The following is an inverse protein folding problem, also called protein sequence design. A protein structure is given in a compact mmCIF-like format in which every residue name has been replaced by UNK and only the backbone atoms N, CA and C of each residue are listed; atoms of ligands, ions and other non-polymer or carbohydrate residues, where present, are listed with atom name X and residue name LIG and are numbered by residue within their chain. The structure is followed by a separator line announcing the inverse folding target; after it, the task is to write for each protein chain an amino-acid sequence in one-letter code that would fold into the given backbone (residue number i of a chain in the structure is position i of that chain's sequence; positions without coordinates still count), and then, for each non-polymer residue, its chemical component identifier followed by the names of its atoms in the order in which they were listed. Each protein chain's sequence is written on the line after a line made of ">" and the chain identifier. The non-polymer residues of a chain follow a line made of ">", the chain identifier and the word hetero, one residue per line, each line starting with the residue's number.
data_IF_981584283521
#
_entry.id   IF_981584283521
#
_cell.length_a   1.000
_cell.length_b   1.000
_cell.length_c   1.000
_cell.angle_alpha   90.00
_cell.angle_beta   90.00
_cell.angle_gamma   90.00
#
_symmetry.space_group_name_H-M   'P 1'
#
loop_
_entity.id
_entity.type
_entity.pdbx_description
1 polymer ?
#
# COMPACT_ATOMS: atom_id res chain seq x y z
N UNK A 1 3.23 -1.31 23.78
CA UNK A 1 3.67 -2.79 23.32
C UNK A 1 3.52 -3.05 21.64
N UNK A 2 5.21 -2.35 21.64
CA UNK A 2 5.98 -2.76 20.21
C UNK A 2 5.92 -4.21 19.64
N UNK A 3 5.74 -4.69 18.90
CA UNK A 3 6.14 -5.63 18.09
C UNK A 3 6.89 -5.56 16.74
N UNK A 4 8.27 -5.05 16.80
CA UNK A 4 8.98 -5.33 15.60
C UNK A 4 10.34 -4.79 15.85
N UNK A 5 10.99 -5.69 16.68
CA UNK A 5 12.42 -5.60 17.12
C UNK A 5 12.86 -7.10 17.00
N UNK A 6 13.52 -7.77 16.48
CA UNK A 6 14.06 -8.99 16.70
C UNK A 6 14.82 -8.85 16.07
N UNK A 7 16.30 -8.54 16.44
CA UNK A 7 17.57 -8.79 16.29
C UNK A 7 18.18 -9.96 16.26
N UNK A 8 18.33 -10.66 14.89
CA UNK A 8 19.34 -11.70 14.42
C UNK A 8 20.07 -11.28 12.97
N UNK A 9 21.37 -11.24 13.61
CA UNK A 9 22.58 -11.07 12.09
C UNK A 9 22.55 -10.69 11.09
N UNK A 10 22.68 -9.56 10.57
CA UNK A 10 23.34 -9.24 9.23
C UNK A 10 24.21 -10.08 7.98
N UNK A 11 23.60 -10.89 7.26
CA UNK A 11 24.29 -10.92 6.40
C UNK A 11 24.50 -10.22 4.92
N UNK A 12 25.41 -9.03 4.93
CA UNK A 12 25.41 -8.36 4.11
C UNK A 12 25.73 -8.62 2.89
N UNK A 13 24.68 -7.75 2.05
CA UNK A 13 24.97 -7.99 0.45
C UNK A 13 23.47 -8.09 -0.63
N UNK A 14 22.42 -8.79 -0.09
CA UNK A 14 21.26 -9.13 -1.14
C UNK A 14 19.94 -8.61 -0.49
N UNK A 15 20.39 -8.36 0.45
CA UNK A 15 18.54 -8.02 1.40
C UNK A 15 18.28 -6.53 1.31
N UNK A 16 18.54 -5.00 0.98
CA UNK A 16 18.36 -4.15 0.98
C UNK A 16 16.94 -3.81 -0.30
N UNK A 17 17.94 -4.23 -1.39
CA UNK A 17 17.14 -4.32 -2.87
C UNK A 17 16.08 -5.24 -2.77
N UNK A 18 16.16 -6.38 -2.30
CA UNK A 18 15.17 -6.71 -2.07
C UNK A 18 13.98 -6.30 -1.24
N UNK A 19 14.09 -5.67 -0.37
CA UNK A 19 13.24 -5.08 0.84
C UNK A 19 12.81 -4.20 0.21
N UNK A 20 12.78 -3.14 -0.22
CA UNK A 20 12.20 -2.24 -1.40
C UNK A 20 11.38 -2.26 -2.24
N UNK A 21 11.85 -3.75 -2.65
CA UNK A 21 10.71 -4.41 -3.35
C UNK A 21 9.20 -5.04 -3.64
N UNK A 22 8.68 -5.23 -2.26
CA UNK A 22 7.81 -5.45 -1.86
C UNK A 22 7.10 -4.49 -1.10
N UNK A 23 5.24 -4.81 -1.00
CA UNK A 23 5.13 -4.28 -0.41
C UNK A 23 4.77 -3.06 -1.29
N UNK A 24 4.29 -2.77 -2.46
CA UNK A 24 4.59 -1.54 -3.20
C UNK A 24 5.04 -0.42 -3.10
N UNK A 25 6.64 -0.72 -2.29
CA UNK A 25 7.89 0.18 -2.00
C UNK A 25 8.82 0.38 -3.71
N UNK A 26 8.58 -0.34 -4.53
CA UNK A 26 9.77 -0.44 -5.77
C UNK A 26 9.50 0.84 -6.54
N UNK A 27 10.50 1.69 -7.09
CA UNK A 27 10.76 2.79 -7.56
C UNK A 27 10.62 2.32 -9.08
N UNK A 28 9.88 1.18 -9.11
CA UNK A 28 10.05 0.81 -10.75
C UNK A 28 8.82 1.61 -11.28
N UNK A 29 9.30 2.03 -12.48
CA UNK A 29 7.90 2.89 -12.90
C UNK A 29 6.87 2.20 -14.20
N UNK A 30 5.97 2.67 -13.08
CA UNK A 30 4.59 1.77 -13.27
C UNK A 30 3.57 2.22 -14.90
N UNK A 31 4.26 1.87 -16.30
CA UNK A 31 4.02 2.46 -17.21
C UNK A 31 3.71 1.63 -18.41
N UNK A 32 2.75 0.78 -19.13
CA UNK A 32 1.45 1.49 -19.14
C UNK A 32 1.03 1.50 -17.71
N UNK A 33 -0.20 1.68 -17.01
CA UNK A 33 -1.16 1.59 -16.22
C UNK A 33 -1.90 -0.25 -16.39
N UNK A 34 -1.88 -1.11 -15.87
CA UNK A 34 -2.75 -2.47 -16.32
C UNK A 34 -4.14 -2.10 -16.46
N UNK A 35 -4.67 -2.62 -17.12
CA UNK A 35 -6.39 -2.88 -17.25
C UNK A 35 -6.94 -3.46 -15.78
N UNK A 36 -6.01 -4.45 -15.17
CA UNK A 36 -6.31 -5.07 -14.12
C UNK A 36 -6.29 -4.15 -12.92
N UNK A 37 -5.35 -3.36 -12.79
CA UNK A 37 -5.18 -2.46 -11.92
C UNK A 37 -6.91 -1.43 -11.81
N UNK A 38 -7.73 -2.03 -10.38
CA UNK A 38 -9.10 -0.98 -10.64
C UNK A 38 -8.41 0.76 -10.09
N UNK A 39 -7.83 0.61 -8.82
CA UNK A 39 -7.74 2.02 -8.30
C UNK A 39 -6.49 2.23 -8.93
N UNK A 40 -6.14 3.66 -8.75
CA UNK A 40 -4.86 4.23 -8.28
C UNK A 40 -4.44 5.59 -7.24
N UNK A 41 -3.50 5.73 -7.04
CA UNK A 41 -2.20 5.94 -6.13
C UNK A 41 -2.81 7.36 -5.49
N UNK A 42 -3.18 8.15 -5.05
CA UNK A 42 -3.88 9.35 -3.74
C UNK A 42 -5.45 8.88 -3.70
N UNK A 43 -5.89 7.87 -3.93
CA UNK A 43 -7.02 7.69 -3.75
C UNK A 43 -7.59 7.49 -2.13
N UNK A 44 -8.39 7.38 -1.67
CA UNK A 44 -9.29 6.96 -0.28
C UNK A 44 -9.72 6.34 -0.13
N UNK A 45 -9.90 5.48 0.98
CA UNK A 45 -10.24 3.91 0.88
C UNK A 45 -11.15 3.83 2.10
N UNK A 46 -12.04 2.86 2.22
CA UNK A 46 -12.36 2.24 3.39
C UNK A 46 -12.16 0.86 3.38
N UNK A 47 -11.33 0.34 4.40
CA UNK A 47 -11.31 -1.38 4.39
C UNK A 47 -12.50 -1.84 4.29
N UNK A 48 -13.09 -2.57 3.80
CA UNK A 48 -14.27 -3.16 3.67
C UNK A 48 -14.84 -4.13 4.60
N UNK A 49 -13.93 -5.31 5.22
CA UNK A 49 -13.94 -5.88 6.46
C UNK A 49 -13.09 -5.35 7.75
N UNK A 50 -12.95 -4.10 7.96
CA UNK A 50 -12.54 -3.74 9.26
C UNK A 50 -12.38 -2.02 9.06
N UNK A 51 -13.13 -1.16 8.33
CA UNK A 51 -14.07 -0.73 8.43
C UNK A 51 -12.90 0.80 8.54
N UNK A 52 -11.34 0.82 8.79
CA UNK A 52 -10.83 1.48 8.69
C UNK A 52 -10.46 2.44 7.34
N UNK A 53 -10.35 3.88 7.05
CA UNK A 53 -10.16 4.89 6.56
C UNK A 53 -8.31 4.88 6.21
N UNK A 54 -8.25 5.12 4.78
CA UNK A 54 -6.71 5.26 4.20
C UNK A 54 -6.67 5.58 2.44
N UNK A 55 -5.34 6.58 2.59
CA UNK A 55 -4.71 6.34 1.23
C UNK A 55 -4.10 5.50 0.30
N UNK A 56 -4.54 5.81 -0.68
CA UNK A 56 -3.29 4.33 -1.14
C UNK A 56 -2.29 5.09 -1.94
N UNK A 57 -1.12 4.89 -1.60
CA UNK A 57 0.09 5.24 -1.57
C UNK A 57 1.32 4.37 -3.09
N UNK A 58 0.81 3.40 -3.11
CA UNK A 58 1.49 2.50 -4.01
C UNK A 58 0.81 0.77 -4.32
N UNK A 59 0.95 0.36 -5.79
CA UNK A 59 0.39 -1.03 -6.15
C UNK A 59 1.13 -1.65 -6.36
N UNK A 60 0.66 -3.06 -6.56
CA UNK A 60 1.57 -4.26 -7.41
C UNK A 60 0.35 -4.96 -8.04
N UNK A 61 0.48 -5.41 -9.22
CA UNK A 61 -0.46 -6.19 -10.27
C UNK A 61 -0.60 -7.50 -9.42
N UNK A 62 0.24 -7.89 -8.64
CA UNK A 62 -0.16 -9.02 -8.08
C UNK A 62 0.78 -8.67 -6.56
N UNK A 63 0.32 -9.63 -5.41
CA UNK A 63 1.06 -9.44 -4.24
C UNK A 63 2.57 -9.99 -4.11
N UNK A 64 3.51 -8.98 -3.34
CA UNK A 64 4.68 -8.78 -3.21
C UNK A 64 5.11 -8.82 -2.12
N UNK A 65 5.18 -9.67 -1.57
CA UNK A 65 5.76 -9.86 -0.40
C UNK A 65 6.51 -11.22 0.15
N UNK A 66 7.16 -11.01 1.30
CA UNK A 66 8.03 -12.26 1.43
C UNK A 66 6.61 -13.41 1.63
N UNK A 67 7.50 -14.64 1.03
CA UNK A 67 6.29 -15.85 0.83
C UNK A 67 5.74 -15.81 1.96
N UNK A 68 6.75 -16.40 3.14
CA UNK A 68 6.36 -16.63 4.59
C UNK A 68 4.95 -15.84 5.02
N UNK A 69 5.11 -14.06 4.87
CA UNK A 69 4.39 -13.26 4.98
C UNK A 69 2.97 -13.58 4.51
N UNK A 70 3.06 -14.08 3.00
CA UNK A 70 2.43 -13.94 2.42
C UNK A 70 1.01 -15.40 2.69
N UNK A 71 2.02 -16.58 3.20
CA UNK A 71 1.47 -17.93 3.89
C UNK A 71 0.88 -18.08 5.28
N UNK A 72 1.34 -16.81 6.11
CA UNK A 72 1.19 -16.45 7.07
C UNK A 72 -0.56 -15.98 7.07
N UNK A 73 -0.20 -14.51 5.89
CA UNK A 73 -1.91 -13.32 5.75
C UNK A 73 -3.27 -14.37 5.02
N UNK A 74 -2.51 -15.60 4.09
CA UNK A 74 -4.08 -15.77 3.59
C UNK A 74 -3.97 -17.54 3.85
N UNK A 75 -5.20 -17.81 4.15
CA UNK A 75 -5.71 -19.16 4.34
C UNK A 75 -5.46 -20.49 3.31
N UNK A 76 -5.05 -21.66 3.30
CA UNK A 76 -4.88 -22.28 1.57
C UNK A 76 -6.10 -21.82 0.82
N UNK A 77 -7.49 -21.70 1.50
CA UNK A 77 -8.96 -21.26 1.09
C UNK A 77 -8.62 -19.95 -0.08
N UNK A 78 -7.42 -18.70 0.62
CA UNK A 78 -7.23 -18.09 0.05
C UNK A 78 -6.44 -17.41 -0.65
N UNK A 79 -5.48 -18.47 -0.91
CA UNK A 79 -4.14 -18.19 -1.99
C UNK A 79 -4.80 -17.90 -2.79
N UNK A 80 -5.73 -17.40 -4.29
CA UNK A 80 -5.59 -16.90 -5.01
C UNK A 80 -5.47 -15.22 -5.24
N UNK A 81 -5.89 -14.79 -4.08
CA UNK A 81 -5.71 -13.48 -3.66
C UNK A 81 -4.16 -13.20 -3.49
N UNK A 82 -3.29 -14.06 -3.64
CA UNK A 82 -1.90 -13.49 -4.37
C UNK A 82 -1.50 -13.08 -6.22
N UNK A 83 -2.91 -13.68 -6.86
CA UNK A 83 -2.69 -13.02 -7.67
C UNK A 83 -3.37 -11.96 -8.32
N UNK A 84 -4.11 -11.52 -7.45
CA UNK A 84 -4.61 -9.93 -7.60
C UNK A 84 -4.01 -8.90 -7.52
N UNK A 85 -4.02 -7.26 -7.67
CA UNK A 85 -3.78 -6.40 -7.66
C UNK A 85 -3.69 -6.33 -6.14
N UNK A 86 -2.39 -5.85 -5.20
CA UNK A 86 -2.32 -5.57 -4.03
C UNK A 86 -2.10 -4.11 -3.81
N UNK A 87 -2.52 -3.24 -2.86
CA UNK A 87 -2.22 -1.78 -2.78
C UNK A 87 -1.35 -1.62 -1.04
N UNK A 88 -1.11 -0.38 -1.17
CA UNK A 88 -0.19 -0.44 0.11
C UNK A 88 -1.02 1.03 0.52
N UNK A 89 -1.29 1.12 1.72
CA UNK A 89 -2.48 2.27 2.28
C UNK A 89 -1.60 2.81 3.09
N UNK A 90 -1.74 4.00 3.12
CA UNK A 90 -1.37 4.75 4.78
C UNK A 90 -2.67 4.67 5.51
N UNK A 91 -2.58 4.11 7.22
CA UNK A 91 -3.76 4.17 7.63
C UNK A 91 -4.06 5.67 8.20
N UNK A 92 -5.04 6.20 8.04
CA UNK A 92 -5.77 7.95 9.12
C UNK A 92 -5.56 7.18 10.55
N UNK A 93 -4.48 7.91 10.83
CA UNK A 93 -4.96 8.05 12.32
C UNK A 93 -5.77 8.36 13.17
N UNK A 94 -7.15 8.73 12.95
CA UNK A 94 -8.08 9.02 13.21
C UNK A 94 -8.35 7.45 13.48
N UNK A 95 -8.83 6.63 12.71
CA UNK A 95 -9.32 5.28 12.90
C UNK A 95 -9.24 4.23 14.33
N UNK A 96 -7.89 5.25 15.04
CA UNK A 96 -7.40 4.78 16.70
C UNK A 96 -6.98 2.60 15.65
N UNK A 97 -6.77 2.55 14.59
CA UNK A 97 -6.52 1.32 14.61
C UNK A 97 -5.10 0.50 14.98
N UNK A 98 -4.30 1.43 15.19
CA UNK A 98 -2.69 1.29 15.88
C UNK A 98 -1.97 0.43 14.94
N UNK A 99 -2.17 0.73 14.07
CA UNK A 99 -1.24 0.23 12.59
C UNK A 99 -1.32 1.50 11.58
N UNK A 100 0.12 1.89 11.11
CA UNK A 100 0.12 2.81 10.07
C UNK A 100 -0.03 2.65 8.75
N UNK A 101 0.58 1.71 8.64
CA UNK A 101 0.39 1.15 7.14
C UNK A 101 -0.51 -0.35 7.17
N UNK A 102 -0.98 -0.67 5.75
CA UNK A 102 -1.23 -2.07 5.34
C UNK A 102 -0.97 -2.04 3.99
N UNK A 103 -0.90 -3.89 3.96
CA UNK A 103 -1.06 -3.96 2.34
C UNK A 103 -1.98 -4.96 1.82
N UNK A 104 -2.96 -4.42 1.47
CA UNK A 104 -4.43 -5.35 0.99
C UNK A 104 -4.80 -5.70 -0.53
N UNK A 105 -5.25 -6.66 -0.59
CA UNK A 105 -6.01 -7.17 -1.70
C UNK A 105 -6.81 -6.20 -2.53
N UNK A 106 -7.02 -6.00 -3.95
CA UNK A 106 -8.27 -5.21 -4.61
C UNK A 106 -9.80 -5.52 -3.47
N UNK A 107 -10.12 -6.56 -3.53
CA UNK A 107 -11.20 -6.92 -3.11
C UNK A 107 -11.60 -6.82 -1.95
N UNK A 108 -10.86 -5.90 -0.90
CA UNK A 108 -10.61 -5.12 0.51
C UNK A 108 -10.96 -4.15 0.49
N UNK A 109 -10.92 -3.50 -1.05
CA UNK A 109 -11.06 -1.89 -1.10
C UNK A 109 -12.37 -1.13 -1.56
N UNK A 110 -12.86 0.02 -0.72
CA UNK A 110 -13.93 0.60 -1.32
C UNK A 110 -13.60 2.08 -1.27
N UNK A 111 -13.21 2.68 -2.55
CA UNK A 111 -13.11 3.90 -2.77
C UNK A 111 -14.41 4.97 -2.22
N UNK A 112 -14.00 6.26 -1.48
CA UNK A 112 -14.33 7.12 -0.99
C UNK A 112 -14.19 8.60 -1.55
N UNK A 113 -14.62 9.28 -1.14
CA UNK A 113 -14.14 11.06 -1.68
C UNK A 113 -14.78 11.88 0.04
N UNK A 114 -14.25 13.30 -0.07
CA UNK A 114 -14.59 14.43 1.01
C UNK A 114 -13.85 13.78 2.07
N UNK A 115 -13.15 12.49 2.12
CA UNK A 115 -12.34 12.53 3.62
C UNK A 115 -10.96 12.84 3.09
N UNK A 116 -10.08 13.77 4.44
CA UNK A 116 -9.08 13.78 4.33
C UNK A 116 -8.47 12.92 5.67
N UNK A 117 -7.14 12.27 5.22
CA UNK A 117 -6.57 11.34 5.81
C UNK A 117 -5.20 11.81 6.84
N UNK A 118 -5.26 11.52 7.97
CA UNK A 118 -4.08 12.14 9.06
C UNK A 118 -3.65 11.00 9.21
N UNK A 119 -2.32 11.29 8.44
CA UNK A 119 -0.74 10.62 8.40
C UNK A 119 0.32 11.02 8.71
N UNK A 120 1.41 10.94 9.18
CA UNK A 120 2.51 11.58 9.72
C UNK A 120 3.39 11.68 7.96
N UNK A 121 3.34 10.46 7.28
CA UNK A 121 3.68 10.32 6.63
C UNK A 121 3.21 11.01 4.92
N UNK A 122 1.99 11.58 4.97
CA UNK A 122 1.44 12.50 4.18
C UNK A 122 1.91 13.36 3.14
N UNK A 123 3.06 14.54 3.84
CA UNK A 123 4.01 15.19 3.28
C UNK A 123 4.85 14.44 1.97
N UNK A 124 5.47 13.25 2.73
CA UNK A 124 6.22 12.27 1.59
C UNK A 124 5.44 12.36 0.46
N UNK A 125 4.43 12.15 0.34
CA UNK A 125 3.50 11.64 -0.70
C UNK A 125 2.71 12.44 -1.67
N UNK A 126 2.26 13.22 -0.86
CA UNK A 126 1.29 13.92 -1.30
C UNK A 126 1.38 15.48 -0.78
N UNK A 127 1.00 16.43 -2.22
CA UNK A 127 1.00 17.96 -2.23
C UNK A 127 0.13 18.69 -1.40
N UNK A 128 -1.24 18.16 -1.37
CA UNK A 128 -2.87 18.17 -1.79
C UNK A 128 -3.92 17.34 -1.73
N UNK A 129 -5.01 17.93 -1.25
CA UNK A 129 -6.16 16.42 -1.66
C UNK A 129 -6.92 17.68 -2.43
N UNK A 130 -7.54 17.48 -3.29
CA UNK A 130 -8.75 17.89 -4.62
C UNK A 130 -10.13 17.72 -4.12
N UNK A 131 -10.43 16.91 -2.90
CA UNK A 131 -11.81 16.97 -2.32
C UNK A 131 -11.90 15.53 -3.33
N UNK A 132 -11.36 14.83 -4.07
CA UNK A 132 -11.78 13.57 -5.07
C UNK A 132 -10.33 12.51 -4.31
N UNK A 133 -9.65 13.22 -4.98
CA UNK A 133 -7.73 12.34 -4.56
C UNK A 133 -6.57 13.24 -3.84
N UNK A 134 -5.84 12.98 -3.51
CA UNK A 134 -4.87 13.21 -3.56
C UNK A 134 -3.44 13.40 -4.40
N UNK A 135 -2.94 14.71 -4.51
CA UNK A 135 -2.16 14.96 -5.70
C UNK A 135 -0.53 14.40 -5.51
N UNK A 136 -0.25 13.31 -6.28
CA UNK A 136 1.13 12.99 -5.30
C UNK A 136 2.20 13.99 -6.36
N UNK A 137 2.94 14.13 -4.86
CA UNK A 137 4.20 14.69 -5.01
C UNK A 137 5.13 14.48 -6.55
N UNK A 138 5.92 15.02 -6.94
CA UNK A 138 6.93 15.08 -8.41
C UNK A 138 7.29 13.81 -8.33
N UNK A 139 8.33 12.93 -7.50
CA UNK A 139 8.76 11.59 -7.69
C UNK A 139 7.85 10.86 -7.45
N UNK A 140 6.41 10.22 -6.69
CA UNK A 140 5.54 9.71 -6.87
C UNK A 140 5.26 9.36 -7.78
N UNK A 141 4.52 10.67 -9.14
CA UNK A 141 4.27 10.67 -10.14
C UNK A 141 4.85 10.61 -11.06
N UNK A 142 6.17 10.57 -10.78
CA UNK A 142 7.42 9.75 -12.21
C UNK A 142 6.85 7.92 -11.79
N UNK A 143 7.03 7.56 -10.58
CA UNK A 143 6.11 6.45 -10.26
C UNK A 143 5.33 5.75 -11.01
N UNK A 144 4.25 6.23 -10.78
CA UNK A 144 3.05 6.10 -11.71
C UNK A 144 2.19 7.57 -12.23
N UNK A 145 2.82 7.34 -13.34
CA UNK A 145 2.65 8.41 -14.33
C UNK A 145 1.03 8.33 -14.96
N UNK A 146 0.30 7.13 -15.09
CA UNK A 146 -0.78 7.36 -14.97
C UNK A 146 -2.33 6.96 -14.30
N UNK A 147 -1.63 7.75 -13.07
CA UNK A 147 -2.52 7.51 -11.61
C UNK A 147 -3.14 8.94 -11.54
#
# INVERSE_FOLDING_TARGET
>A
RNWYYGEKKIESGENEETAHSYFAESTYVRSPKPESVRFSVGQVIIHKRLGYSGVIVGWDVKAKAPEEWLQNKYPPAKQYLKDIPHYRILINKANGFGKSTAYIPEEEITIIMGLQVHHSDMIAYFSGYDGSKYTMQPWLKRIYPHD
#
